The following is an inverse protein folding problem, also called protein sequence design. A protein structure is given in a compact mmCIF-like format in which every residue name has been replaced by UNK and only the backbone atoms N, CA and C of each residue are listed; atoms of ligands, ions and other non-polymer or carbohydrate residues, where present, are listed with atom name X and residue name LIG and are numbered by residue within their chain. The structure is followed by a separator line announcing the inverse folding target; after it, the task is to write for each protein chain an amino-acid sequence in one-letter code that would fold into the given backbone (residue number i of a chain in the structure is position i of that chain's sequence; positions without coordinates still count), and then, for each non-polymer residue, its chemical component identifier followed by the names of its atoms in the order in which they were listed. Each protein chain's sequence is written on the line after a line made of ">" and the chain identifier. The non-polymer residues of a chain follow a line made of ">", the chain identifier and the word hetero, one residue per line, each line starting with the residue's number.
data_IF_763995244368
#
_entry.id   IF_763995244368
#
_cell.length_a   1.000
_cell.length_b   1.000
_cell.length_c   1.000
_cell.angle_alpha   90.00
_cell.angle_beta   90.00
_cell.angle_gamma   90.00
#
_symmetry.space_group_name_H-M   'P 1'
#
loop_
_entity.id
_entity.type
_entity.pdbx_description
1 polymer ?
#
# COMPACT_ATOMS: atom_id res chain seq x y z
N UNK A 1 -0.85 33.96 -24.40
CA UNK A 1 -0.95 33.32 -25.57
C UNK A 1 -1.53 32.12 -25.19
N UNK A 2 -3.32 31.86 -25.69
CA UNK A 2 -3.45 30.48 -25.42
C UNK A 2 -3.15 29.62 -26.81
N UNK A 3 -2.54 28.95 -26.50
CA UNK A 3 -2.63 27.61 -28.00
C UNK A 3 -3.67 26.87 -27.79
N UNK A 4 -4.58 27.08 -28.87
CA UNK A 4 -5.85 26.26 -28.79
C UNK A 4 -5.09 25.01 -29.79
N UNK A 5 -4.85 24.14 -28.92
CA UNK A 5 -4.57 22.73 -30.15
C UNK A 5 -5.82 22.12 -30.44
N UNK A 6 -5.73 22.98 -32.40
CA UNK A 6 -6.79 22.25 -33.15
C UNK A 6 -6.40 20.80 -32.89
N UNK A 7 -7.75 20.21 -32.59
CA UNK A 7 -7.40 18.90 -32.93
C UNK A 7 -8.24 18.72 -34.79
N UNK A 8 -7.46 18.05 -35.37
CA UNK A 8 -7.66 18.31 -36.71
C UNK A 8 -8.31 16.51 -36.51
N UNK A 9 -9.42 16.70 -36.84
CA UNK A 9 -10.51 15.23 -36.94
C UNK A 9 -10.52 14.83 -38.46
N UNK A 10 -9.37 13.60 -38.65
CA UNK A 10 -9.42 12.82 -39.43
C UNK A 10 -10.50 12.16 -39.46
N UNK A 11 -12.09 11.87 -39.99
CA UNK A 11 -12.90 10.91 -40.60
C UNK A 11 -12.50 10.01 -40.99
N UNK A 12 -11.19 9.37 -41.03
CA UNK A 12 -11.00 7.59 -41.45
C UNK A 12 -10.78 6.88 -40.43
N UNK A 13 -11.46 6.04 -40.81
CA UNK A 13 -11.58 5.02 -39.50
C UNK A 13 -9.84 3.98 -39.63
N UNK A 14 -9.59 3.65 -40.34
CA UNK A 14 -7.84 3.55 -39.97
C UNK A 14 -6.96 4.38 -39.39
N UNK A 15 -7.27 5.39 -39.38
CA UNK A 15 -6.48 6.54 -39.06
C UNK A 15 -7.49 6.87 -37.41
N UNK A 16 -8.43 6.78 -37.32
CA UNK A 16 -8.75 6.42 -35.63
C UNK A 16 -8.29 5.14 -35.12
N UNK A 17 -8.07 3.53 -35.99
CA UNK A 17 -7.16 2.68 -34.97
C UNK A 17 -6.19 2.77 -34.62
N UNK A 18 -5.61 3.57 -35.93
CA UNK A 18 -4.02 3.69 -35.67
C UNK A 18 -3.67 4.77 -34.18
N UNK A 19 -4.62 5.64 -34.46
CA UNK A 19 -4.26 6.43 -33.05
C UNK A 19 -4.90 6.02 -31.94
N UNK A 20 -5.68 4.93 -31.74
CA UNK A 20 -6.03 4.13 -30.71
C UNK A 20 -5.02 3.29 -29.82
N UNK A 21 -4.73 2.45 -31.41
CA UNK A 21 -3.24 1.43 -30.75
C UNK A 21 -2.04 2.12 -29.98
N UNK A 22 -1.89 3.55 -31.04
CA UNK A 22 -0.68 4.37 -30.43
C UNK A 22 -1.17 4.88 -29.01
N UNK A 23 -1.81 5.52 -28.56
CA UNK A 23 -3.03 5.51 -27.67
C UNK A 23 -2.31 4.54 -26.44
N UNK A 24 -3.14 3.10 -26.53
CA UNK A 24 -3.21 2.16 -25.90
C UNK A 24 -1.61 1.67 -25.30
N UNK A 25 -1.01 1.50 -26.61
CA UNK A 25 0.51 1.14 -26.18
C UNK A 25 1.10 2.32 -25.76
N UNK A 26 0.77 3.71 -25.93
CA UNK A 26 1.66 4.62 -24.72
C UNK A 26 0.99 4.38 -23.60
N UNK A 27 -0.10 3.85 -23.12
CA UNK A 27 -1.45 4.20 -21.84
C UNK A 27 -0.23 3.23 -21.06
N UNK A 28 -0.13 1.72 -21.56
CA UNK A 28 0.13 0.40 -20.93
C UNK A 28 2.07 0.95 -20.57
N UNK A 29 2.40 1.58 -21.30
CA UNK A 29 4.07 1.27 -21.11
C UNK A 29 3.81 2.37 -19.94
N UNK A 30 3.22 3.42 -19.92
CA UNK A 30 3.68 4.46 -18.71
C UNK A 30 3.21 3.76 -17.44
N UNK A 31 2.16 2.95 -17.76
CA UNK A 31 1.28 2.23 -16.19
C UNK A 31 2.16 1.50 -15.60
N UNK A 32 3.20 0.60 -16.76
CA UNK A 32 4.06 -0.54 -16.58
C UNK A 32 5.76 0.15 -15.82
N UNK A 33 5.89 1.36 -16.09
CA UNK A 33 7.24 2.06 -15.71
C UNK A 33 6.85 2.88 -14.15
N UNK A 34 5.38 3.14 -13.98
CA UNK A 34 5.11 3.42 -12.75
C UNK A 34 5.01 2.17 -11.63
N UNK A 35 4.48 0.90 -12.25
CA UNK A 35 4.63 -0.01 -11.45
C UNK A 35 6.17 -0.13 -11.23
N UNK A 36 7.02 -0.83 -12.21
CA UNK A 36 8.19 -0.63 -11.74
C UNK A 36 9.06 0.42 -10.79
N UNK A 37 9.04 1.63 -10.88
CA UNK A 37 9.31 2.55 -10.31
C UNK A 37 8.78 2.15 -8.73
N UNK A 38 7.54 1.94 -8.29
CA UNK A 38 6.85 1.84 -7.04
C UNK A 38 7.41 1.01 -6.55
N UNK A 39 7.76 -0.25 -7.37
CA UNK A 39 8.46 -1.81 -7.13
C UNK A 39 9.99 -1.83 -6.37
N UNK A 40 10.79 -0.85 -7.31
CA UNK A 40 11.99 -0.33 -6.42
C UNK A 40 11.88 0.31 -5.68
N UNK A 41 11.10 1.32 -5.66
CA UNK A 41 10.68 2.44 -4.05
C UNK A 41 10.84 1.49 -3.17
N UNK A 42 9.55 0.59 -2.78
CA UNK A 42 9.44 0.07 -2.16
C UNK A 42 10.37 -0.92 -1.73
N UNK A 43 11.42 -1.94 -2.24
CA UNK A 43 12.63 -2.54 -2.47
C UNK A 43 13.79 -2.02 -1.41
N UNK A 44 13.89 -0.51 -2.06
CA UNK A 44 14.69 0.24 -1.39
C UNK A 44 14.38 0.65 -0.03
N UNK A 45 12.93 1.02 0.21
CA UNK A 45 12.48 1.51 1.62
C UNK A 45 12.59 0.35 2.90
N UNK A 46 12.37 -1.17 2.03
CA UNK A 46 12.31 -2.10 2.95
C UNK A 46 13.92 -2.28 3.10
N UNK A 47 15.09 -2.18 2.35
CA UNK A 47 16.76 -2.29 2.51
C UNK A 47 16.92 -1.43 3.22
N UNK A 48 16.34 -0.15 3.20
CA UNK A 48 16.96 1.02 3.73
C UNK A 48 16.36 0.20 5.77
N UNK A 49 14.96 -0.05 5.65
CA UNK A 49 14.84 -0.69 7.43
C UNK A 49 15.35 -1.87 7.34
N UNK A 50 15.80 -2.51 6.90
CA UNK A 50 17.03 -3.66 7.41
C UNK A 50 18.39 -3.06 7.47
N UNK A 51 18.71 -2.19 6.83
CA UNK A 51 20.10 -1.64 7.31
C UNK A 51 20.14 -0.81 8.77
N UNK A 52 19.37 -0.26 9.05
CA UNK A 52 18.59 0.34 10.04
C UNK A 52 18.59 -0.51 11.45
N UNK A 53 17.90 -1.74 11.17
CA UNK A 53 17.84 -3.07 12.10
C UNK A 53 19.36 -3.51 12.55
N UNK A 54 19.73 -4.21 11.50
CA UNK A 54 21.03 -4.77 11.43
C UNK A 54 22.31 -3.71 12.24
N UNK A 55 22.45 -2.28 11.85
CA UNK A 55 23.23 -1.23 12.73
C UNK A 55 22.76 -1.11 14.14
N UNK A 56 21.44 -1.21 14.37
CA UNK A 56 21.06 -1.63 15.75
C UNK A 56 21.31 -2.32 16.79
N UNK A 57 21.58 -3.80 16.17
CA UNK A 57 21.89 -4.73 16.61
C UNK A 57 23.03 -4.97 16.71
N UNK A 58 23.75 -4.41 15.60
CA UNK A 58 25.25 -4.74 16.50
C UNK A 58 25.65 -3.82 17.24
N UNK A 59 25.26 -2.54 17.29
CA UNK A 59 25.67 -1.64 18.75
C UNK A 59 25.23 -2.09 19.88
N UNK A 60 25.29 -3.05 20.41
CA UNK A 60 25.21 -3.19 22.09
C UNK A 60 25.98 -1.95 22.84
N UNK A 61 27.45 -2.06 22.61
CA UNK A 61 27.96 -0.71 22.85
C UNK A 61 27.59 1.14 22.76
N UNK A 62 26.23 1.36 22.23
CA UNK A 62 26.34 2.67 21.43
C UNK A 62 24.35 2.83 21.53
N UNK A 63 24.32 2.30 23.10
CA UNK A 63 22.66 3.05 23.43
C UNK A 63 22.58 4.31 23.67
N UNK A 64 23.75 4.88 23.73
CA UNK A 64 23.37 6.84 23.13
C UNK A 64 23.36 6.84 21.88
N UNK A 65 23.87 6.32 21.26
CA UNK A 65 23.48 6.37 19.73
C UNK A 65 22.06 6.19 19.15
N UNK A 66 21.40 4.95 20.01
CA UNK A 66 20.18 4.56 19.28
C UNK A 66 18.97 5.45 19.43
N UNK A 67 18.86 6.30 20.46
CA UNK A 67 17.72 7.55 20.79
C UNK A 67 17.92 8.40 20.16
N UNK A 68 19.28 9.09 18.93
CA UNK A 68 19.84 10.00 17.88
C UNK A 68 19.80 9.29 16.58
N UNK A 69 19.66 7.99 16.59
CA UNK A 69 20.05 7.39 15.11
C UNK A 69 19.21 7.93 13.73
N UNK A 70 17.32 7.62 13.98
CA UNK A 70 16.89 7.81 13.03
C UNK A 70 16.92 9.99 12.79
N UNK A 71 16.75 10.68 13.82
CA UNK A 71 17.14 11.82 13.77
C UNK A 71 18.80 12.64 13.12
N UNK A 72 19.56 11.64 13.27
CA UNK A 72 21.00 12.05 12.77
C UNK A 72 20.89 11.48 10.88
N UNK A 73 20.31 10.15 10.53
CA UNK A 73 20.29 9.53 9.70
C UNK A 73 18.71 10.95 8.87
N UNK A 74 18.30 11.18 9.33
CA UNK A 74 16.99 12.10 8.89
C UNK A 74 17.80 12.94 8.03
N UNK A 75 18.43 13.56 8.89
CA UNK A 75 19.13 15.01 8.51
C UNK A 75 20.62 14.72 7.36
N UNK A 76 21.20 13.64 7.11
CA UNK A 76 22.08 13.43 6.51
C UNK A 76 21.59 12.76 5.14
N UNK A 77 20.36 11.41 5.06
CA UNK A 77 19.92 11.47 4.46
C UNK A 77 19.50 12.30 3.34
N UNK A 78 18.54 13.06 4.02
CA UNK A 78 17.50 14.53 3.61
C UNK A 78 18.90 15.33 2.22
N UNK A 79 19.74 15.63 3.10
CA UNK A 79 21.66 16.76 2.44
C UNK A 79 21.93 15.32 1.36
N UNK A 80 21.65 14.47 1.17
CA UNK A 80 22.67 13.06 0.31
C UNK A 80 21.73 12.95 -0.44
N UNK A 81 20.06 12.49 -0.31
CA UNK A 81 19.19 11.97 -1.25
C UNK A 81 18.19 12.53 -1.48
N UNK A 82 18.20 14.04 -0.54
CA UNK A 82 16.89 14.41 -0.91
C UNK A 82 15.65 14.15 -0.12
N UNK A 83 14.33 14.36 -0.13
CA UNK A 83 13.05 14.43 0.41
C UNK A 83 12.88 12.92 0.23
N UNK A 84 12.09 12.35 1.34
CA UNK A 84 11.56 10.86 1.58
C UNK A 84 12.19 10.44 2.64
N UNK A 85 13.39 10.91 3.61
CA UNK A 85 14.06 10.21 4.65
C UNK A 85 13.65 10.91 5.56
N UNK A 86 12.41 11.92 6.15
CA UNK A 86 11.83 12.32 7.48
C UNK A 86 11.99 10.99 8.72
N UNK A 87 12.12 11.32 9.86
CA UNK A 87 12.26 10.83 10.85
C UNK A 87 11.33 9.96 10.93
N UNK A 88 9.97 10.06 10.66
CA UNK A 88 8.13 9.25 10.29
C UNK A 88 8.90 8.29 9.48
N UNK A 89 9.12 8.46 8.47
CA UNK A 89 9.64 8.10 7.23
C UNK A 89 10.34 6.58 7.67
N UNK A 90 11.54 6.86 8.18
CA UNK A 90 12.59 6.04 8.71
C UNK A 90 12.04 4.88 9.42
N UNK A 91 11.36 5.59 10.15
CA UNK A 91 10.52 4.89 11.58
C UNK A 91 9.89 3.36 10.97
N UNK A 92 9.17 3.95 9.61
CA UNK A 92 8.30 3.24 8.55
C UNK A 92 8.91 1.65 8.01
N UNK A 93 10.07 2.64 7.71
CA UNK A 93 10.78 1.72 6.79
C UNK A 93 11.28 0.46 7.63
N UNK A 94 12.17 0.82 8.85
CA UNK A 94 12.11 0.17 10.24
C UNK A 94 11.02 -1.00 10.58
N UNK A 95 9.89 -0.76 10.44
CA UNK A 95 8.85 -1.01 11.20
C UNK A 95 8.16 -2.19 9.61
N UNK A 96 8.43 -2.02 8.62
CA UNK A 96 8.33 -2.34 7.25
C UNK A 96 8.82 -3.54 7.53
N UNK A 97 10.33 -3.72 7.66
CA UNK A 97 11.46 -4.91 7.43
C UNK A 97 11.05 -5.66 8.90
N UNK A 98 10.86 -5.24 9.95
CA UNK A 98 10.32 -6.25 11.32
C UNK A 98 9.21 -6.81 10.98
N UNK A 99 8.10 -6.30 10.11
CA UNK A 99 6.86 -6.86 9.86
C UNK A 99 6.79 -8.25 9.04
N UNK A 100 7.86 -7.41 7.96
CA UNK A 100 8.00 -8.44 6.54
C UNK A 100 9.32 -8.75 6.34
N UNK A 101 10.27 -9.62 7.36
CA UNK A 101 11.82 -9.73 7.36
C UNK A 101 12.50 -10.53 6.08
N UNK A 102 11.04 -11.22 5.51
CA UNK A 102 11.60 -11.98 4.05
C UNK A 102 11.32 -11.02 2.91
N UNK A 103 12.20 -10.68 2.22
CA UNK A 103 11.54 -9.65 0.89
C UNK A 103 10.80 -10.29 -0.36
N UNK A 104 10.51 -11.36 -0.30
CA UNK A 104 10.01 -12.28 -1.21
C UNK A 104 8.62 -12.06 -0.97
N UNK A 105 7.65 -11.25 0.44
CA UNK A 105 6.88 -11.71 1.34
C UNK A 105 6.29 -10.23 1.32
N UNK A 106 6.69 -9.15 0.09
CA UNK A 106 6.04 -8.47 -0.14
C UNK A 106 5.60 -8.22 -1.42
N UNK A 107 4.50 -7.38 -1.01
CA UNK A 107 3.84 -7.62 -2.84
C UNK A 107 3.90 -6.41 -3.14
N UNK A 108 3.87 -6.33 -4.94
CA UNK A 108 4.43 -5.29 -5.44
C UNK A 108 3.45 -4.52 -6.55
N UNK A 109 2.05 -5.58 -6.10
CA UNK A 109 1.21 -4.81 -6.32
C UNK A 109 0.35 -3.95 -5.22
N UNK A 110 1.21 -3.46 -3.93
CA UNK A 110 0.88 -2.49 -3.48
C UNK A 110 2.30 -1.25 -3.40
N UNK A 111 1.54 -0.06 -3.36
CA UNK A 111 3.16 0.40 -2.93
C UNK A 111 3.42 0.71 -1.85
N UNK A 112 4.34 2.21 -1.62
CA UNK A 112 4.99 2.20 -0.17
C UNK A 112 3.73 2.94 0.25
N UNK A 113 3.01 3.98 -0.09
CA UNK A 113 2.12 4.24 0.78
C UNK A 113 0.83 3.35 1.28
N UNK A 114 0.53 2.10 0.71
CA UNK A 114 -0.14 1.02 1.15
C UNK A 114 0.34 0.73 2.14
N UNK A 115 1.43 0.35 2.31
CA UNK A 115 2.65 -0.24 3.56
C UNK A 115 2.26 0.91 4.86
N UNK A 116 2.92 2.06 4.67
CA UNK A 116 2.52 3.15 5.52
C UNK A 116 1.26 3.10 6.03
N UNK A 117 0.32 2.95 5.51
CA UNK A 117 -1.16 2.76 6.14
C UNK A 117 -1.52 1.52 6.59
N UNK A 118 -0.68 0.25 6.54
CA UNK A 118 -1.02 -0.80 7.07
C UNK A 118 -0.06 -0.97 8.13
N UNK A 119 1.18 -0.65 7.96
CA UNK A 119 2.00 -0.28 9.17
C UNK A 119 1.75 0.60 10.16
N UNK A 120 0.60 0.97 10.67
CA UNK A 120 -0.16 1.84 11.80
C UNK A 120 -1.30 0.52 12.49
N UNK A 121 -1.71 -0.56 12.01
CA UNK A 121 -2.22 -0.95 12.25
C UNK A 121 -1.50 -1.93 13.78
N UNK A 122 -2.13 -1.93 14.77
CA UNK A 122 -0.75 -2.49 16.03
C UNK A 122 -1.43 -3.86 15.82
N UNK A 123 -2.58 -4.70 15.40
CA UNK A 123 -2.41 -6.05 15.59
C UNK A 123 -2.40 -6.47 14.38
N UNK A 124 -1.39 -7.53 14.55
CA UNK A 124 -0.93 -8.40 13.15
C UNK A 124 -2.04 -8.86 12.22
N UNK A 125 -3.20 -9.45 12.88
CA UNK A 125 -4.40 -10.25 12.15
C UNK A 125 -5.03 -8.94 11.79
N UNK A 126 -5.33 -8.03 12.37
CA UNK A 126 -5.88 -6.94 11.57
C UNK A 126 -5.10 -6.25 9.95
N UNK A 127 -3.39 -6.25 10.56
CA UNK A 127 -2.94 -5.68 9.35
C UNK A 127 -2.76 -6.51 8.35
N UNK A 128 -2.94 -8.13 8.55
CA UNK A 128 -2.79 -9.18 7.43
C UNK A 128 -4.01 -8.97 6.56
N UNK A 129 -4.93 -9.32 7.27
CA UNK A 129 -6.96 -8.63 6.62
C UNK A 129 -6.69 -7.69 5.30
N UNK A 130 -6.19 -6.39 5.96
CA UNK A 130 -5.96 -5.27 5.30
C UNK A 130 -5.05 -5.44 3.87
N UNK A 131 -4.15 -6.37 4.08
CA UNK A 131 -2.60 -6.57 3.12
C UNK A 131 -3.29 -7.34 2.50
N UNK A 132 -3.90 -8.55 2.78
CA UNK A 132 -5.01 -9.25 1.61
C UNK A 132 -6.13 -8.77 0.86
N UNK A 133 -6.79 -7.99 1.72
CA UNK A 133 -8.18 -7.33 1.15
C UNK A 133 -7.45 -6.29 -0.45
N UNK A 134 -7.12 -5.20 0.48
CA UNK A 134 -5.78 -4.08 -0.57
C UNK A 134 -5.59 -5.25 -1.58
N UNK A 135 -4.74 -6.57 -1.87
CA UNK A 135 -4.18 -7.09 -2.90
C UNK A 135 -5.53 -7.81 -3.79
N UNK A 136 -6.59 -8.61 -2.88
CA UNK A 136 -7.48 -9.16 -3.60
C UNK A 136 -8.71 -8.08 -4.29
N UNK A 137 -9.02 -7.05 -4.10
CA UNK A 137 -9.66 -6.23 -4.29
C UNK A 137 -9.40 -4.77 -4.93
N UNK A 138 -7.84 -4.79 -5.13
CA UNK A 138 -6.98 -4.03 -5.98
C UNK A 138 -7.52 -2.56 -5.27
N UNK A 139 -7.18 -2.40 -4.06
CA UNK A 139 -7.69 -1.03 -3.34
C UNK A 139 -6.33 -0.16 -3.15
N UNK A 140 -6.84 0.77 -3.82
CA UNK A 140 -6.19 2.11 -3.93
C UNK A 140 -5.83 2.84 -1.94
N UNK A 141 -5.08 3.23 -1.93
CA UNK A 141 -4.62 3.72 -0.62
C UNK A 141 -5.72 4.62 -0.02
N UNK A 142 -6.51 5.43 -0.78
CA UNK A 142 -7.63 6.01 0.47
C UNK A 142 -8.80 5.70 0.19
N UNK A 143 -9.03 4.50 -0.62
CA UNK A 143 -10.10 3.06 0.30
C UNK A 143 -9.75 2.49 1.26
N UNK A 144 -8.06 1.97 1.24
CA UNK A 144 -7.62 1.20 2.34
C UNK A 144 -8.08 2.03 3.47
N UNK A 145 -7.09 2.94 3.38
CA UNK A 145 -7.59 3.96 4.59
C UNK A 145 -8.78 4.66 5.05
N UNK A 146 -9.65 4.19 4.10
CA UNK A 146 -11.20 4.18 4.71
C UNK A 146 -11.52 3.06 4.90
N UNK A 147 -11.37 2.18 5.10
CA UNK A 147 -11.84 0.57 5.67
C UNK A 147 -10.92 0.23 6.86
N UNK A 148 -9.94 0.96 7.01
CA UNK A 148 -9.19 0.90 8.20
C UNK A 148 -9.97 1.85 9.31
N UNK A 149 -10.56 3.07 9.08
CA UNK A 149 -10.94 4.22 9.72
C UNK A 149 -13.12 3.86 10.26
N UNK A 150 -13.05 2.81 9.04
CA UNK A 150 -14.40 2.22 9.60
C UNK A 150 -14.18 0.98 10.53
N UNK A 151 -13.59 0.57 10.87
CA UNK A 151 -13.07 -0.66 11.42
C UNK A 151 -13.09 -2.02 10.77
N UNK A 152 -13.05 -2.21 9.73
CA UNK A 152 -13.86 -3.17 9.04
C UNK A 152 -13.61 -4.23 9.78
N UNK A 153 -12.19 -4.88 9.77
CA UNK A 153 -11.61 -6.26 10.17
C UNK A 153 -12.59 -6.56 11.65
N UNK A 154 -12.56 -5.07 11.96
CA UNK A 154 -13.13 -5.55 13.90
C UNK A 154 -15.22 -5.57 13.52
N UNK A 155 -15.85 -5.63 12.63
CA UNK A 155 -16.29 -5.81 12.69
C UNK A 155 -17.01 -6.83 11.93
N UNK A 156 -15.91 -7.43 11.35
CA UNK A 156 -16.43 -8.82 10.92
C UNK A 156 -16.28 -9.91 11.52
N UNK A 157 -14.96 -9.88 12.55
CA UNK A 157 -14.02 -10.67 13.67
C UNK A 157 -15.04 -10.76 14.87
N UNK A 158 -15.90 -9.72 15.08
CA UNK A 158 -17.11 -9.61 16.06
C UNK A 158 -18.09 -10.70 15.89
N UNK A 159 -18.45 -10.79 14.25
CA UNK A 159 -19.23 -12.05 14.22
C UNK A 159 -18.77 -13.31 13.50
N UNK A 160 -17.78 -14.08 14.24
CA UNK A 160 -16.91 -14.63 13.43
C UNK A 160 -16.28 -15.37 14.74
N UNK A 161 -16.26 -16.81 14.83
CA UNK A 161 -15.07 -17.59 15.81
C UNK A 161 -13.73 -17.40 15.42
N UNK A 162 -12.60 -17.74 16.35
CA UNK A 162 -11.39 -17.66 16.58
C UNK A 162 -10.87 -18.25 15.20
N UNK A 163 -11.68 -19.56 14.53
CA UNK A 163 -10.91 -20.46 13.38
C UNK A 163 -11.18 -19.20 12.15
N UNK A 164 -12.50 -18.59 12.12
CA UNK A 164 -13.03 -18.23 11.45
C UNK A 164 -12.25 -16.67 10.93
N UNK A 165 -11.62 -15.85 12.04
CA UNK A 165 -11.40 -14.56 12.28
C UNK A 165 -9.55 -15.25 11.47
N UNK A 166 -8.59 -16.24 11.85
CA UNK A 166 -7.83 -16.40 11.00
C UNK A 166 -7.79 -16.46 10.26
N UNK A 167 -9.30 -17.48 9.02
CA UNK A 167 -9.61 -17.26 7.85
C UNK A 167 -9.58 -15.99 7.49
N UNK A 168 -10.33 -14.97 8.04
CA UNK A 168 -10.53 -13.63 7.23
C UNK A 168 -9.39 -13.25 7.13
N UNK A 169 -8.33 -12.93 8.08
CA UNK A 169 -6.99 -12.50 8.11
C UNK A 169 -6.26 -13.05 7.18
N UNK A 170 -6.29 -14.71 6.68
CA UNK A 170 -5.55 -15.35 5.40
C UNK A 170 -5.84 -15.20 4.19
N UNK A 171 -7.42 -14.89 4.06
CA UNK A 171 -7.89 -15.42 2.76
C UNK A 171 -8.60 -14.01 2.22
N UNK A 172 -8.79 -13.10 3.04
CA UNK A 172 -9.76 -11.73 3.47
C UNK A 172 -11.38 -12.58 3.63
N UNK A 173 -11.62 -11.26 3.46
CA UNK A 173 -13.44 -11.76 3.48
C UNK A 173 -14.22 -12.60 1.89
N UNK A 174 -14.41 -13.91 2.26
CA UNK A 174 -15.11 -14.36 0.94
C UNK A 174 -16.98 -14.33 1.61
N UNK A 175 -17.43 -14.19 0.37
CA UNK A 175 -18.80 -13.91 0.04
C UNK A 175 -19.26 -15.68 -0.25
N UNK A 176 -19.51 -16.21 1.00
CA UNK A 176 -19.90 -17.98 0.84
C UNK A 176 -21.48 -17.71 1.03
N UNK A 177 -22.07 -16.66 1.34
CA UNK A 177 -23.64 -17.13 1.93
C UNK A 177 -24.07 -15.45 1.89
N UNK A 178 -25.64 -15.42 1.13
CA UNK A 178 -26.45 -14.60 0.98
C UNK A 178 -26.31 -13.47 2.34
N UNK A 179 -26.00 -14.06 3.68
CA UNK A 179 -25.99 -13.30 4.63
C UNK A 179 -24.58 -12.55 4.57
N UNK A 180 -23.35 -12.86 3.45
CA UNK A 180 -22.36 -12.11 3.72
C UNK A 180 -22.04 -11.53 2.50
N UNK A 181 -23.54 -11.86 1.18
CA UNK A 181 -23.42 -10.67 0.93
C UNK A 181 -23.96 -9.15 1.47
N UNK A 182 -24.86 -9.14 2.85
CA UNK A 182 -25.09 -7.46 3.16
C UNK A 182 -24.15 -7.13 4.37
N UNK A 183 -23.18 -8.12 4.90
CA UNK A 183 -21.89 -7.84 5.56
C UNK A 183 -20.68 -6.97 4.63
N UNK A 184 -20.73 -7.08 3.37
CA UNK A 184 -20.00 -6.77 1.96
C UNK A 184 -19.82 -4.91 2.21
N UNK A 185 -19.06 -4.14 2.43
CA UNK A 185 -18.66 -3.21 2.65
C UNK A 185 -19.24 -2.19 1.47
N UNK A 186 -19.70 -2.72 0.34
CA UNK A 186 -19.70 -1.91 -0.97
C UNK A 186 -21.28 -2.21 -0.87
N UNK A 187 -21.79 -3.54 -0.33
CA UNK A 187 -23.82 -3.39 -0.22
C UNK A 187 -23.92 -2.54 0.98
N UNK A 188 -23.31 -2.73 1.81
CA UNK A 188 -23.83 -2.08 2.99
C UNK A 188 -23.69 0.02 2.75
N UNK A 189 -22.45 0.29 2.16
CA UNK A 189 -22.30 1.69 1.78
C UNK A 189 -23.79 2.01 0.62
N UNK A 190 -23.70 1.28 -0.50
CA UNK A 190 -24.82 1.34 -1.30
C UNK A 190 -26.06 1.42 -0.73
N UNK A 191 -26.75 0.56 0.34
CA UNK A 191 -27.85 0.86 0.95
C UNK A 191 -27.59 1.81 1.72
N UNK A 192 -26.88 3.04 1.98
CA UNK A 192 -27.01 3.46 3.11
C UNK A 192 -27.43 3.01 4.55
N UNK A 193 -27.13 2.01 4.98
CA UNK A 193 -27.42 1.63 6.13
C UNK A 193 -26.45 1.94 7.28
N UNK A 194 -26.66 2.64 8.58
CA UNK A 194 -26.08 3.37 9.80
C UNK A 194 -24.65 2.05 9.54
N UNK A 195 -23.56 2.89 9.52
CA UNK A 195 -22.46 1.83 9.91
C UNK A 195 -22.74 2.25 11.84
N UNK A 196 -22.98 0.69 12.46
CA UNK A 196 -22.88 0.74 13.51
C UNK A 196 -21.81 0.16 14.18
#
# INVERSE_FOLDING_TARGET
>A
MNTETTIVQYNDPAYSELVNHITDLWTEAKADAITAVNAHLLDANWKTGQYIVEFEQKGMARAEYGKQLLVNLSKDLTIRCGRGFSRSNLTYMRKLYLAFPKSETLSHKLTWSHYFELLKCDDPLEMKFYFTESIRQGWKVRELKRQIKSALFQRLALSTDKKGVLALANEGHQVLTPQDILRDPFVLEFAGLPQK
#
